data_IF_362297612963
#
_entry.id   IF_362297612963
#
_cell.length_a   1.000
_cell.length_b   1.000
_cell.length_c   1.000
_cell.angle_alpha   90.00
_cell.angle_beta   90.00
_cell.angle_gamma   90.00
#
_symmetry.space_group_name_H-M   'P 1'
#
loop_
_entity.id
_entity.type
_entity.pdbx_description
1 polymer ?
#
# COMPACT_ATOMS: atom_id res chain seq x y z
N UNK A 1 -40.75 4.58 16.05
CA UNK A 1 -41.15 5.55 14.82
C UNK A 1 -41.61 4.25 13.83
N UNK A 2 -42.93 4.38 13.18
CA UNK A 2 -43.30 3.49 11.92
C UNK A 2 -42.82 3.76 11.16
N UNK A 3 -42.68 3.05 9.75
CA UNK A 3 -43.87 2.47 8.79
C UNK A 3 -43.62 1.51 7.96
N UNK A 4 -44.59 0.51 8.20
CA UNK A 4 -44.32 -0.44 7.31
C UNK A 4 -45.29 0.10 5.84
N UNK A 5 -45.03 -0.06 4.33
CA UNK A 5 -45.98 -0.31 3.29
C UNK A 5 -45.90 -1.30 2.68
N UNK A 6 -47.03 -1.33 2.39
CA UNK A 6 -48.09 -2.23 1.91
C UNK A 6 -48.28 -2.10 0.47
N UNK A 7 -48.09 -2.78 -0.66
CA UNK A 7 -48.77 -2.36 -2.22
C UNK A 7 -49.91 -2.85 -2.00
N UNK A 8 -51.01 -1.74 -2.33
CA UNK A 8 -52.45 -1.36 -3.03
C UNK A 8 -52.09 -0.77 -4.56
N UNK A 9 -52.86 -1.54 -4.95
CA UNK A 9 -52.76 -1.96 -6.84
C UNK A 9 -53.68 -2.44 -7.04
N UNK A 10 -55.01 -2.78 -7.38
CA UNK A 10 -55.76 -2.02 -8.07
C UNK A 10 -56.14 -2.32 -9.61
N UNK A 11 -57.21 -3.44 -9.32
CA UNK A 11 -58.78 -3.59 -10.54
C UNK A 11 -58.20 -3.11 -12.11
N UNK A 12 -57.92 -4.35 -12.78
CA UNK A 12 -58.79 -3.54 -14.09
C UNK A 12 -59.57 -5.31 -13.91
N UNK A 13 -60.94 -5.04 -14.51
CA UNK A 13 -61.89 -5.89 -14.53
C UNK A 13 -61.84 -6.90 -15.72
N UNK A 14 -61.72 -7.89 -15.97
CA UNK A 14 -61.98 -9.24 -17.04
C UNK A 14 -62.89 -9.88 -16.36
N UNK A 15 -64.25 -9.76 -17.20
CA UNK A 15 -65.42 -10.40 -17.51
C UNK A 15 -65.48 -11.72 -18.04
N UNK A 16 -65.43 -12.39 -17.05
CA UNK A 16 -65.73 -13.59 -16.95
C UNK A 16 -67.38 -14.29 -16.97
N UNK A 17 -68.24 -14.42 -18.11
CA UNK A 17 -69.72 -14.39 -17.79
C UNK A 17 -69.64 -15.96 -17.99
N UNK A 18 -70.34 -16.36 -16.58
CA UNK A 18 -70.98 -17.72 -16.31
C UNK A 18 -72.42 -17.32 -15.93
N UNK A 19 -72.85 -17.53 -17.24
CA UNK A 19 -74.24 -17.80 -17.28
C UNK A 19 -75.01 -19.16 -16.49
N UNK A 20 -75.33 -18.55 -15.42
CA UNK A 20 -76.00 -19.84 -14.35
C UNK A 20 -77.26 -19.57 -15.11
N UNK A 21 -78.08 -20.44 -15.49
CA UNK A 21 -79.73 -20.46 -15.84
C UNK A 21 -80.58 -19.66 -14.68
N UNK A 22 -81.28 -18.55 -14.85
CA UNK A 22 -81.74 -18.20 -13.67
C UNK A 22 -83.48 -18.59 -13.77
N UNK A 23 -83.91 -19.70 -12.70
CA UNK A 23 -84.62 -20.86 -12.63
C UNK A 23 -86.17 -19.91 -12.16
N UNK A 24 -85.86 -18.70 -11.93
CA UNK A 24 -87.20 -17.89 -10.76
C UNK A 24 -88.40 -18.00 -11.68
N UNK A 25 -88.02 -18.58 -13.28
CA UNK A 25 -89.17 -17.99 -14.31
C UNK A 25 -89.69 -19.23 -14.70
N UNK A 26 -89.70 -20.30 -13.62
CA UNK A 26 -90.58 -21.69 -14.39
C UNK A 26 -92.24 -21.22 -14.04
N UNK A 27 -92.46 -21.62 -15.10
CA UNK A 27 -94.68 -21.51 -14.57
C UNK A 27 -94.72 -22.54 -13.76
N UNK A 28 -95.36 -22.51 -12.94
CA UNK A 28 -95.38 -23.54 -11.67
C UNK A 28 -97.00 -23.99 -12.18
N UNK A 29 -97.33 -24.37 -13.95
CA UNK A 29 -98.30 -25.10 -14.17
C UNK A 29 -98.28 -26.05 -14.87
N UNK A 30 -97.40 -27.28 -14.59
CA UNK A 30 -97.46 -28.40 -15.15
C UNK A 30 -97.13 -29.59 -13.49
N UNK A 31 -97.77 -29.69 -12.48
CA UNK A 31 -97.74 -29.82 -11.42
C UNK A 31 -99.16 -31.10 -11.76
N UNK A 32 -99.26 -31.78 -12.75
CA UNK A 32 -100.21 -32.93 -12.90
C UNK A 32 -99.33 -34.05 -13.99
N UNK A 33 -99.23 -34.69 -13.54
CA UNK A 33 -98.59 -35.97 -13.90
C UNK A 33 -97.74 -36.96 -13.23
N UNK A 34 -97.40 -37.60 -12.37
CA UNK A 34 -96.31 -38.40 -11.94
C UNK A 34 -95.76 -39.49 -13.02
N UNK A 35 -94.79 -38.87 -14.37
CA UNK A 35 -94.50 -39.29 -14.92
C UNK A 35 -93.43 -40.29 -14.47
N UNK A 36 -93.48 -41.29 -14.09
CA UNK A 36 -92.30 -42.19 -12.95
C UNK A 36 -91.33 -42.51 -13.96
N UNK A 37 -90.51 -41.57 -13.80
CA UNK A 37 -89.09 -41.19 -14.71
C UNK A 37 -88.32 -42.44 -13.64
N UNK A 38 -88.53 -43.57 -14.24
CA UNK A 38 -87.16 -44.85 -13.59
C UNK A 38 -85.58 -44.21 -14.19
N UNK A 39 -85.04 -43.51 -13.40
CA UNK A 39 -83.64 -43.41 -13.90
C UNK A 39 -82.94 -44.77 -13.68
N UNK A 40 -82.76 -45.53 -14.20
CA UNK A 40 -82.38 -46.94 -14.55
C UNK A 40 -81.79 -46.69 -15.99
N UNK A 41 -81.52 -45.96 -16.40
CA UNK A 41 -80.40 -45.77 -17.30
C UNK A 41 -78.76 -46.68 -16.72
N UNK A 42 -78.91 -48.30 -16.60
CA UNK A 42 -77.85 -48.62 -16.04
C UNK A 42 -76.97 -49.25 -17.96
N UNK A 43 -76.24 -47.75 -17.41
CA UNK A 43 -75.08 -47.84 -18.01
C UNK A 43 -74.39 -49.08 -17.82
N UNK A 44 -74.02 -49.76 -18.64
CA UNK A 44 -72.68 -50.98 -18.68
C UNK A 44 -71.69 -50.06 -18.61
N UNK A 45 -70.97 -49.76 -17.30
CA UNK A 45 -69.55 -49.66 -17.77
C UNK A 45 -68.88 -50.45 -18.50
N UNK A 46 -68.52 -50.12 -19.99
CA UNK A 46 -67.49 -51.51 -19.96
C UNK A 46 -66.89 -51.08 -19.72
N UNK A 47 -65.74 -52.28 -18.88
CA UNK A 47 -64.47 -52.52 -18.10
C UNK A 47 -63.49 -51.58 -18.68
N UNK A 48 -63.55 -51.45 -19.60
CA UNK A 48 -62.63 -50.14 -20.31
C UNK A 48 -62.63 -49.18 -19.79
N UNK A 49 -63.48 -48.67 -19.11
CA UNK A 49 -63.37 -47.08 -18.44
C UNK A 49 -62.89 -46.86 -17.24
N UNK A 50 -62.89 -48.10 -16.56
CA UNK A 50 -62.37 -48.34 -15.35
C UNK A 50 -60.86 -48.30 -15.46
N UNK A 51 -60.65 -49.12 -16.26
CA UNK A 51 -58.96 -49.55 -16.82
C UNK A 51 -58.42 -48.27 -16.92
N UNK A 52 -59.02 -47.18 -17.85
CA UNK A 52 -58.67 -45.69 -18.50
C UNK A 52 -58.41 -44.81 -17.18
N UNK A 53 -59.74 -44.88 -16.37
CA UNK A 53 -59.16 -43.93 -15.16
C UNK A 53 -57.98 -44.39 -14.37
N UNK A 54 -58.44 -46.02 -14.20
CA UNK A 54 -56.70 -46.23 -13.36
C UNK A 54 -55.49 -45.73 -14.31
N UNK A 55 -55.40 -46.08 -15.34
CA UNK A 55 -54.27 -45.68 -15.93
C UNK A 55 -54.03 -43.93 -15.91
N UNK A 56 -54.69 -43.35 -15.94
CA UNK A 56 -55.03 -41.88 -15.38
C UNK A 56 -54.35 -41.74 -14.12
N UNK A 57 -54.65 -42.12 -12.95
CA UNK A 57 -54.73 -41.45 -11.68
C UNK A 57 -52.97 -42.37 -11.62
N UNK A 58 -52.54 -43.91 -12.30
CA UNK A 58 -51.02 -43.94 -12.51
C UNK A 58 -50.00 -42.65 -12.61
N UNK A 59 -50.52 -42.24 -13.78
CA UNK A 59 -49.87 -40.39 -14.35
C UNK A 59 -49.97 -39.84 -13.46
N UNK A 60 -51.06 -39.18 -12.88
CA UNK A 60 -50.98 -38.48 -11.90
C UNK A 60 -50.13 -38.71 -10.88
N UNK A 61 -50.27 -39.74 -10.10
CA UNK A 61 -49.25 -40.15 -8.98
C UNK A 61 -47.42 -39.81 -9.71
N UNK A 62 -47.29 -40.70 -11.23
CA UNK A 62 -45.37 -39.96 -11.48
C UNK A 62 -45.74 -38.91 -11.52
N UNK A 63 -46.56 -37.71 -11.93
CA UNK A 63 -46.29 -36.65 -12.50
C UNK A 63 -46.42 -35.99 -10.81
N UNK A 64 -46.69 -36.27 -9.60
CA UNK A 64 -46.81 -35.51 -8.36
C UNK A 64 -45.33 -36.14 -7.89
N UNK A 65 -44.38 -37.25 -8.15
CA UNK A 65 -43.48 -37.29 -8.00
C UNK A 65 -42.39 -37.01 -8.17
N UNK A 66 -42.69 -36.76 -9.84
CA UNK A 66 -41.39 -36.07 -10.76
C UNK A 66 -42.02 -34.26 -9.81
N UNK A 67 -42.78 -33.35 -9.76
CA UNK A 67 -42.87 -32.70 -8.68
C UNK A 67 -42.26 -32.56 -7.61
N UNK A 68 -42.37 -33.34 -6.68
CA UNK A 68 -41.54 -33.61 -5.36
C UNK A 68 -39.70 -33.28 -5.46
N UNK A 69 -39.19 -34.05 -6.66
CA UNK A 69 -38.12 -34.25 -7.38
C UNK A 69 -37.61 -33.14 -7.51
N UNK A 70 -38.82 -32.04 -8.56
CA UNK A 70 -38.14 -31.14 -8.77
C UNK A 70 -38.50 -30.02 -7.74
N UNK A 71 -39.03 -29.72 -6.58
CA UNK A 71 -38.94 -29.46 -5.94
C UNK A 71 -37.57 -29.48 -4.73
N UNK A 72 -37.07 -30.76 -4.79
CA UNK A 72 -35.77 -31.57 -3.69
C UNK A 72 -34.90 -30.82 -4.60
N UNK A 73 -34.78 -30.82 -5.63
CA UNK A 73 -33.80 -30.13 -6.74
C UNK A 73 -33.52 -28.95 -6.70
N UNK A 74 -34.72 -27.89 -6.72
CA UNK A 74 -34.68 -26.48 -6.52
C UNK A 74 -34.22 -26.09 -4.89
N UNK A 75 -34.69 -26.92 -4.23
CA UNK A 75 -33.72 -26.66 -2.79
C UNK A 75 -31.97 -27.16 -2.55
N UNK A 76 -32.23 -28.21 -3.10
CA UNK A 76 -30.46 -28.51 -3.69
C UNK A 76 -29.56 -27.16 -4.06
N UNK A 77 -30.63 -26.61 -5.26
CA UNK A 77 -29.82 -25.79 -5.91
C UNK A 77 -29.46 -24.44 -5.23
N UNK A 78 -30.84 -23.81 -4.31
CA UNK A 78 -30.89 -22.99 -3.37
C UNK A 78 -29.41 -22.85 -2.63
N UNK A 79 -29.62 -24.08 -1.89
CA UNK A 79 -28.17 -24.24 -1.21
C UNK A 79 -27.00 -24.09 -1.83
N UNK A 80 -27.05 -24.60 -3.06
CA UNK A 80 -25.50 -24.57 -3.26
C UNK A 80 -25.11 -22.88 -4.05
N UNK A 81 -26.58 -22.36 -4.61
CA UNK A 81 -26.31 -20.61 -4.23
C UNK A 81 -25.57 -19.90 -3.21
N UNK A 82 -25.85 -20.06 -2.05
CA UNK A 82 -25.61 -19.82 -1.27
C UNK A 82 -24.45 -19.83 -0.54
N UNK A 83 -24.13 -21.33 -0.97
CA UNK A 83 -22.79 -21.86 -0.90
C UNK A 83 -21.78 -21.31 -1.71
N UNK A 84 -22.00 -20.92 -2.52
CA UNK A 84 -21.26 -19.62 -4.05
C UNK A 84 -21.15 -18.38 -3.09
N UNK A 85 -21.96 -18.27 -2.51
CA UNK A 85 -22.35 -16.86 -2.31
C UNK A 85 -20.94 -16.81 -1.19
N UNK A 86 -21.40 -17.69 -0.03
CA UNK A 86 -20.44 -17.80 1.14
C UNK A 86 -18.70 -18.00 0.78
N UNK A 87 -18.56 -18.97 -0.74
CA UNK A 87 -16.97 -18.95 -0.53
C UNK A 87 -16.34 -17.75 -1.08
N UNK A 88 -17.38 -17.06 -2.03
CA UNK A 88 -17.28 -15.51 -2.80
C UNK A 88 -16.67 -14.62 -1.69
N UNK A 89 -17.76 -14.42 -0.38
CA UNK A 89 -17.11 -13.51 0.60
C UNK A 89 -16.17 -13.85 1.45
N UNK A 90 -15.86 -15.26 1.23
CA UNK A 90 -14.58 -16.19 2.25
C UNK A 90 -12.99 -15.51 1.58
N UNK A 91 -13.20 -15.91 0.11
CA UNK A 91 -12.32 -15.64 -0.97
C UNK A 91 -11.84 -13.68 -0.95
N UNK A 92 -13.12 -13.31 -0.90
CA UNK A 92 -12.56 -11.36 -0.39
C UNK A 92 -11.83 -11.29 0.85
N UNK A 93 -12.67 -12.11 1.82
CA UNK A 93 -11.64 -11.49 3.00
C UNK A 93 -10.55 -12.07 2.97
N UNK A 94 -10.18 -13.59 2.42
CA UNK A 94 -8.38 -13.79 2.02
C UNK A 94 -8.14 -12.85 1.61
N UNK A 95 -8.40 -12.78 0.47
CA UNK A 95 -7.61 -11.37 -0.70
C UNK A 95 -7.34 -10.24 -0.02
N UNK A 96 -8.09 -9.70 1.30
CA UNK A 96 -8.29 -8.49 2.22
C UNK A 96 -7.02 -8.37 3.18
N UNK A 97 -7.00 -9.81 3.58
CA UNK A 97 -6.01 -10.37 4.49
C UNK A 97 -4.19 -10.34 3.91
N UNK A 98 -4.29 -10.72 2.81
CA UNK A 98 -3.25 -10.52 1.76
C UNK A 98 -2.89 -9.42 1.80
N UNK A 99 -3.51 -8.38 1.19
CA UNK A 99 -2.91 -7.04 1.16
C UNK A 99 -2.92 -6.76 2.08
N UNK A 100 -3.02 -7.03 3.46
CA UNK A 100 -2.45 -6.41 4.90
C UNK A 100 -1.64 -6.69 5.20
N UNK A 101 -1.38 -8.02 5.15
CA UNK A 101 0.29 -9.10 5.02
C UNK A 101 1.17 -8.51 4.34
N UNK A 102 0.99 -8.10 2.69
CA UNK A 102 1.69 -7.27 1.87
C UNK A 102 2.68 -6.22 2.22
N UNK A 103 1.36 -5.21 2.81
CA UNK A 103 1.76 -3.61 3.83
C UNK A 103 2.32 -4.06 4.82
N UNK A 104 2.60 -4.96 5.52
CA UNK A 104 3.11 -5.21 6.89
C UNK A 104 4.77 -5.33 6.55
N UNK A 105 5.13 -6.51 5.55
CA UNK A 105 5.98 -6.92 4.75
C UNK A 105 6.75 -5.44 4.35
N UNK A 106 6.34 -4.97 3.37
CA UNK A 106 6.73 -3.68 2.93
C UNK A 106 6.96 -2.91 3.88
N UNK A 107 6.24 -2.41 5.05
CA UNK A 107 6.39 -1.41 6.24
C UNK A 107 7.96 -2.25 7.27
N UNK A 108 8.10 -3.51 7.28
CA UNK A 108 9.27 -4.27 8.03
C UNK A 108 10.85 -3.95 7.37
N UNK A 109 10.37 -4.35 6.18
CA UNK A 109 11.76 -3.88 5.01
C UNK A 109 12.27 -2.92 5.51
N UNK A 110 11.42 -1.65 5.18
CA UNK A 110 11.95 -0.33 5.19
C UNK A 110 12.48 -0.11 6.70
N UNK A 111 11.91 -0.65 7.61
CA UNK A 111 12.08 -0.96 9.24
C UNK A 111 13.55 -1.04 9.41
N UNK A 112 14.06 -2.63 8.42
CA UNK A 112 15.08 -3.47 8.68
C UNK A 112 16.01 -2.08 7.93
N UNK A 113 15.69 -1.00 6.95
CA UNK A 113 17.06 -0.45 6.42
C UNK A 113 16.83 0.66 7.10
N UNK A 114 16.25 0.99 8.07
CA UNK A 114 16.49 2.16 8.73
C UNK A 114 17.29 1.83 10.31
N UNK A 115 16.97 0.75 10.45
CA UNK A 115 17.82 -0.05 11.61
C UNK A 115 19.28 -0.51 11.15
N UNK A 116 19.66 -0.99 10.15
CA UNK A 116 20.71 -0.84 9.24
C UNK A 116 22.04 0.40 9.34
N UNK A 117 21.19 1.38 8.33
CA UNK A 117 21.57 2.68 8.53
C UNK A 117 22.20 3.38 9.98
N UNK A 118 20.98 3.45 10.81
CA UNK A 118 21.65 3.60 12.39
C UNK A 118 22.42 3.11 12.72
N UNK A 119 23.15 1.54 13.12
CA UNK A 119 23.98 0.55 13.23
C UNK A 119 25.18 1.13 12.41
N UNK A 120 24.82 1.35 11.40
CA UNK A 120 26.40 1.62 10.71
C UNK A 120 26.72 3.46 10.96
N UNK A 121 25.89 4.11 11.32
CA UNK A 121 25.60 5.63 11.77
C UNK A 121 26.48 5.29 13.20
N UNK A 122 26.18 4.49 14.17
CA UNK A 122 26.53 4.07 15.32
C UNK A 122 28.07 3.35 15.33
N UNK A 123 28.31 2.99 14.29
CA UNK A 123 29.24 1.96 14.05
C UNK A 123 30.84 3.21 13.71
N UNK A 124 30.44 4.15 12.70
CA UNK A 124 31.36 5.09 11.90
C UNK A 124 31.24 6.04 13.63
N UNK A 125 30.25 5.50 14.23
CA UNK A 125 30.38 7.25 15.35
C UNK A 125 31.56 6.51 16.18
N UNK A 126 31.48 4.90 16.75
CA UNK A 126 32.25 4.69 17.76
C UNK A 126 34.12 4.78 16.99
N UNK A 127 34.21 4.14 16.11
CA UNK A 127 35.54 4.37 15.22
C UNK A 127 36.14 5.71 15.30
N UNK A 128 35.00 6.92 15.54
CA UNK A 128 35.87 8.25 15.24
C UNK A 128 37.02 8.81 16.14
N UNK A 129 36.02 8.27 17.91
CA UNK A 129 36.69 8.65 19.06
C UNK A 129 38.19 7.70 19.37
N UNK A 130 37.93 6.53 18.34
CA UNK A 130 39.08 5.94 18.40
C UNK A 130 40.50 6.70 17.45
N UNK A 131 40.22 7.03 16.33
CA UNK A 131 41.28 7.40 16.10
C UNK A 131 41.57 8.37 16.80
N UNK A 132 40.59 9.39 17.80
CA UNK A 132 41.37 10.35 17.96
C UNK A 132 42.18 9.98 19.35
N UNK A 133 41.59 8.92 19.96
CA UNK A 133 42.82 8.62 20.67
C UNK A 133 43.87 8.22 20.65
N UNK A 134 43.77 7.50 19.52
CA UNK A 134 45.59 7.33 18.90
C UNK A 134 46.33 8.30 18.91
N UNK A 135 45.68 9.11 17.85
CA UNK A 135 46.37 10.07 17.70
C UNK A 135 46.62 11.21 18.73
N UNK A 136 45.97 11.22 19.73
CA UNK A 136 46.57 11.84 21.42
C UNK A 136 47.59 11.02 21.67
N UNK A 137 46.94 9.56 21.95
CA UNK A 137 48.33 8.62 22.21
C UNK A 137 50.08 9.51 21.47
N UNK A 138 49.69 9.02 20.46
CA UNK A 138 50.93 9.54 19.57
C UNK A 138 51.27 11.12 20.06
N UNK A 139 50.55 12.11 19.68
CA UNK A 139 51.08 13.51 20.14
C UNK A 139 51.53 13.48 21.80
N UNK A 140 51.13 12.74 22.90
CA UNK A 140 51.78 12.43 23.88
C UNK A 140 53.18 12.18 23.83
N UNK A 141 52.83 10.94 23.20
CA UNK A 141 54.50 10.08 23.54
C UNK A 141 55.77 10.98 22.52
N UNK A 142 55.25 11.50 21.31
CA UNK A 142 55.98 12.50 21.16
C UNK A 142 56.59 13.45 21.79
N UNK A 143 55.25 14.22 22.43
CA UNK A 143 55.85 15.23 23.58
C UNK A 143 57.07 14.76 24.68
N UNK A 144 56.98 13.35 25.15
CA UNK A 144 57.28 12.85 26.18
C UNK A 144 59.02 12.64 25.19
N UNK A 145 59.11 12.20 24.22
CA UNK A 145 60.30 12.02 23.23
C UNK A 145 60.88 13.40 23.27
N UNK A 146 60.27 14.22 23.02
CA UNK A 146 61.31 15.14 22.89
C UNK A 146 62.46 15.63 23.94
N UNK A 147 63.78 16.28 23.12
CA UNK A 147 64.70 15.87 23.60
C UNK A 147 64.85 17.25 24.84
N UNK A 148 65.25 16.67 25.95
CA UNK A 148 65.59 18.09 27.38
C UNK A 148 66.20 18.89 26.65
N UNK A 149 67.31 18.62 25.92
CA UNK A 149 68.58 19.74 25.32
C UNK A 149 68.53 20.89 24.84
N UNK A 150 67.05 21.27 24.47
CA UNK A 150 66.84 22.10 23.71
C UNK A 150 66.50 23.17 24.82
N UNK A 151 67.86 24.13 25.65
CA UNK A 151 67.46 25.15 26.81
C UNK A 151 67.27 26.27 25.77
N UNK A 152 65.84 26.57 25.47
CA UNK A 152 65.28 27.50 25.15
C UNK A 152 63.98 27.30 25.58
N UNK A 153 63.70 28.17 26.57
CA UNK A 153 62.39 28.43 27.21
C UNK A 153 61.61 28.83 26.06
N UNK A 154 60.90 29.36 25.14
CA UNK A 154 60.15 29.68 24.20
C UNK A 154 58.97 30.60 24.97
N UNK A 155 59.17 31.84 25.15
CA UNK A 155 58.47 32.90 25.98
C UNK A 155 56.59 32.46 26.26
N UNK A 156 55.79 32.23 26.97
CA UNK A 156 55.07 32.16 26.68
C UNK A 156 53.77 32.52 25.73
N UNK A 157 54.33 33.80 25.60
CA UNK A 157 53.87 34.86 24.76
C UNK A 157 53.94 34.12 22.52
N UNK A 158 55.56 33.69 22.75
CA UNK A 158 55.88 33.07 21.57
C UNK A 158 54.82 31.77 21.35
N UNK A 159 54.88 30.82 22.46
CA UNK A 159 53.94 29.78 21.94
C UNK A 159 52.48 29.98 21.89
N UNK A 160 51.36 31.13 22.45
CA UNK A 160 50.69 31.74 21.90
C UNK A 160 50.46 32.39 20.61
N UNK A 161 51.57 33.10 20.39
CA UNK A 161 51.30 33.94 19.03
C UNK A 161 51.46 33.05 17.97
N UNK A 162 52.26 31.92 17.83
CA UNK A 162 52.60 30.57 16.66
C UNK A 162 51.37 29.77 17.00
N UNK A 163 50.88 29.73 18.26
CA UNK A 163 49.36 28.72 18.30
C UNK A 163 48.04 29.51 17.35
N UNK A 164 48.51 30.72 17.75
CA UNK A 164 47.56 31.41 17.28
C UNK A 164 47.83 31.87 15.36
N UNK A 165 48.87 31.94 15.12
CA UNK A 165 49.42 32.36 13.86
C UNK A 165 48.80 30.64 12.84
N UNK A 166 48.95 29.41 13.53
CA UNK A 166 48.72 28.12 13.25
C UNK A 166 47.25 27.85 12.80
N UNK A 167 46.12 28.68 13.83
CA UNK A 167 44.72 28.80 13.53
C UNK A 167 44.19 29.52 12.56
N UNK A 168 44.94 30.86 11.90
CA UNK A 168 44.66 31.26 11.20
C UNK A 168 45.23 30.70 9.77
N UNK A 169 46.55 30.07 9.59
CA UNK A 169 46.98 29.27 8.76
C UNK A 169 46.12 28.34 8.23
N UNK A 170 45.35 27.09 9.24
CA UNK A 170 44.07 26.32 9.11
C UNK A 170 43.42 26.90 8.71
N UNK A 171 42.68 27.97 8.10
CA UNK A 171 41.66 28.66 7.53
C UNK A 171 42.12 29.65 6.30
N UNK A 172 43.53 29.61 6.13
CA UNK A 172 43.94 30.15 4.58
C UNK A 172 43.64 28.81 4.14
N UNK A 173 42.85 29.67 2.59
CA UNK A 173 42.34 28.14 1.31
C UNK A 173 43.35 29.10 0.14
N UNK A 174 44.11 27.91 -0.04
CA UNK A 174 45.22 28.01 -1.51
C UNK A 174 44.22 27.57 -2.75
N UNK A 175 44.12 28.61 -3.76
CA UNK A 175 43.22 28.60 -4.64
C UNK A 175 44.24 28.43 -6.11
N UNK A 176 44.36 26.89 -6.50
CA UNK A 176 45.17 27.06 -7.70
C UNK A 176 45.05 26.58 -8.83
N UNK A 177 45.17 26.62 -10.14
CA UNK A 177 44.75 26.44 -11.00
C UNK A 177 43.55 27.62 -12.14
N UNK A 178 43.51 28.64 -11.19
CA UNK A 178 42.47 29.91 -11.51
C UNK A 178 43.77 30.56 -12.62
N UNK A 179 43.73 30.82 -14.02
CA UNK A 179 44.67 31.98 -14.64
C UNK A 179 44.73 33.27 -14.28
N UNK A 180 45.73 33.60 -13.91
CA UNK A 180 45.93 34.92 -13.81
C UNK A 180 46.23 36.21 -14.31
N UNK A 181 44.64 36.74 -13.82
CA UNK A 181 44.58 38.17 -14.81
C UNK A 181 45.77 39.23 -15.20
N UNK A 182 46.30 39.50 -16.40
CA UNK A 182 47.20 40.24 -16.97
C UNK A 182 46.85 41.39 -16.64
N UNK A 183 46.17 42.00 -15.98
CA UNK A 183 45.63 43.88 -15.15
C UNK A 183 46.80 43.85 -14.40
N UNK A 184 47.55 45.19 -14.95
CA UNK A 184 48.35 46.26 -14.01
C UNK A 184 47.29 46.72 -13.15
N UNK A 185 46.35 46.65 -13.02
CA UNK A 185 45.65 47.73 -11.39
C UNK A 185 45.43 46.30 -10.59
N UNK A 186 46.10 46.50 -9.18
CA UNK A 186 45.75 45.66 -7.86
C UNK A 186 43.94 45.43 -7.62
N UNK A 187 43.43 46.61 -7.80
CA UNK A 187 41.89 45.98 -7.49
C UNK A 187 41.04 45.54 -8.44
N UNK A 188 41.22 45.53 -9.68
CA UNK A 188 40.83 45.10 -10.78
C UNK A 188 41.33 43.37 -10.83
N UNK A 189 42.16 43.54 -10.76
CA UNK A 189 42.78 41.98 -10.17
C UNK A 189 42.22 40.87 -9.48
N UNK A 190 42.07 41.48 -8.03
CA UNK A 190 41.14 41.08 -7.24
C UNK A 190 39.63 41.10 -7.54
N UNK A 191 39.33 41.91 -7.90
CA UNK A 191 37.63 41.55 -8.35
C UNK A 191 37.79 40.66 -9.61
N UNK A 192 38.92 40.57 -10.39
CA UNK A 192 38.60 39.53 -11.43
C UNK A 192 38.88 37.75 -10.73
N UNK A 193 39.80 37.80 -9.44
CA UNK A 193 40.08 36.70 -9.10
C UNK A 193 38.43 36.12 -8.42
N UNK A 194 37.84 37.14 -7.40
CA UNK A 194 37.01 36.81 -6.76
C UNK A 194 35.74 36.72 -7.28
N UNK A 195 35.57 36.58 -8.90
CA UNK A 195 34.71 36.62 -10.18
C UNK A 195 35.30 35.23 -10.47
N UNK A 196 36.41 34.66 -10.63
CA UNK A 196 36.76 33.40 -11.24
C UNK A 196 36.41 32.50 -10.39
N UNK A 197 36.96 32.77 -9.09
CA UNK A 197 36.71 31.94 -7.66
C UNK A 197 35.38 31.47 -7.54
N UNK A 198 34.27 33.01 -7.63
CA UNK A 198 32.90 32.04 -7.24
C UNK A 198 32.48 31.20 -8.81
N UNK A 199 32.78 31.45 -9.73
CA UNK A 199 32.33 30.57 -10.54
C UNK A 199 32.74 29.13 -10.96
N UNK A 200 34.16 28.86 -10.58
CA UNK A 200 34.93 27.76 -9.99
C UNK A 200 33.92 26.90 -9.32
N UNK A 201 33.38 27.75 -8.04
CA UNK A 201 33.07 26.88 -7.25
C UNK A 201 31.29 26.73 -7.33
N UNK A 202 30.67 27.60 -8.24
CA UNK A 202 29.19 27.13 -8.44
C UNK A 202 29.36 25.86 -9.45
N UNK A 203 30.43 25.67 -10.32
CA UNK A 203 30.33 24.31 -11.50
C UNK A 203 30.22 23.15 -10.42
N UNK A 204 29.43 22.69 -11.54
CA UNK A 204 28.95 21.10 -10.57
C UNK A 204 30.10 20.07 -10.63
N UNK A 205 30.76 20.41 -11.63
CA UNK A 205 32.07 19.51 -11.71
C UNK A 205 33.34 19.74 -11.20
N UNK A 206 33.31 20.42 -10.53
CA UNK A 206 34.61 21.48 -9.29
C UNK A 206 35.16 20.15 -8.28
N UNK A 207 36.48 19.79 -8.55
CA UNK A 207 36.82 18.64 -7.63
C UNK A 207 36.76 18.77 -6.09
N UNK A 208 36.90 17.92 -5.86
CA UNK A 208 36.85 18.30 -4.18
C UNK A 208 37.75 18.82 -3.23
N UNK A 209 38.08 19.51 -2.80
CA UNK A 209 39.42 20.20 -1.89
C UNK A 209 40.32 19.24 -1.54
N UNK A 210 41.57 19.36 -1.93
CA UNK A 210 42.50 18.41 -1.53
C UNK A 210 43.16 19.21 -0.39
N UNK A 211 42.86 18.98 0.47
CA UNK A 211 44.08 19.14 1.79
C UNK A 211 45.71 19.39 1.20
N UNK A 212 46.16 20.21 1.03
CA UNK A 212 47.76 19.84 0.92
C UNK A 212 47.96 20.87 2.36
N UNK A 213 49.22 20.37 2.84
CA UNK A 213 50.19 20.71 3.92
C UNK A 213 51.51 21.47 3.49
N UNK A 214 52.27 22.93 3.41
CA UNK A 214 52.73 23.59 3.15
C UNK A 214 53.78 22.87 4.07
N UNK A 215 55.30 21.66 3.77
CA UNK A 215 55.95 21.70 4.67
C UNK A 215 57.35 23.11 4.31
N UNK A 216 57.56 23.37 5.44
CA UNK A 216 58.25 24.84 5.67
C UNK A 216 59.65 23.66 5.81
N UNK A 217 60.60 24.10 4.52
CA UNK A 217 61.86 23.61 4.82
C UNK A 217 62.65 24.46 5.80
N UNK A 218 63.08 23.93 6.98
CA UNK A 218 63.99 25.03 7.68
C UNK A 218 65.52 24.97 7.33
N UNK A 219 65.79 24.96 6.19
CA UNK A 219 66.79 25.52 5.17
C UNK A 219 67.16 26.99 5.13
N UNK A 220 67.37 27.65 6.23
CA UNK A 220 67.81 29.00 6.15
C UNK A 220 69.15 28.63 6.01
N UNK A 221 69.79 28.43 5.22
CA UNK A 221 71.32 28.77 4.99
C UNK A 221 71.23 30.12 4.76
N UNK A 222 72.64 30.77 5.71
CA UNK A 222 73.27 32.10 5.29
C UNK A 222 73.31 32.38 3.79
N UNK A 223 73.19 33.21 3.52
CA UNK A 223 73.85 33.55 2.36
C UNK A 223 74.00 35.29 2.80
N UNK A 224 75.54 35.48 3.30
CA UNK A 224 76.14 36.17 3.11
C UNK A 224 76.26 37.17 1.94
N UNK A 225 76.25 38.25 1.18
CA UNK A 225 76.49 39.07 0.91
C UNK A 225 76.23 40.36 0.91
#
# INVERSE_FOLDING_TARGET
MNVLRSPTGSDTNFERSGSQPNLSNMPSALISEPSTITFRNKRKHSDGEYDQVQCQLSDIQKINDRNDDTRNLRRVLMKFRNDIAMIRCEIQDIRDAIRSTEKRIINLATNHSNIQDEIQSLKNFAEKPGDKFVSLESNVENLKNLPSDTSIKPSYEEILSELNNQSMRKKNIVIAGIPEPQSTDAKERFDLDKIKVVDAIKNKDCPEPKKMYALEDTSQERIVQ
#
